data_IF_019025694427
#
_entry.id   IF_019025694427
#
_cell.length_a   1.000
_cell.length_b   1.000
_cell.length_c   1.000
_cell.angle_alpha   90.00
_cell.angle_beta   90.00
_cell.angle_gamma   90.00
#
_symmetry.space_group_name_H-M   'P 1'
#
loop_
_entity.id
_entity.type
_entity.pdbx_description
1 polymer ?
#
# COMPACT_ATOMS: atom_id res chain seq x y z
N UNK A 1 -0.85 7.90 -5.24
CA UNK A 1 -1.82 7.41 -6.43
C UNK A 1 -1.58 6.76 -7.66
N UNK A 2 -0.62 7.92 -8.06
CA UNK A 2 -0.23 7.63 -9.63
C UNK A 2 0.99 6.16 -9.95
N UNK A 3 1.72 6.64 -8.82
CA UNK A 3 3.42 5.66 -9.06
C UNK A 3 2.89 4.72 -7.85
N UNK A 4 2.15 4.86 -7.16
CA UNK A 4 1.84 3.49 -5.96
C UNK A 4 1.31 2.24 -6.75
N UNK A 5 1.43 1.02 -6.45
CA UNK A 5 0.85 -0.11 -6.83
C UNK A 5 -0.27 -0.35 -5.90
N UNK A 6 -1.40 0.51 -5.58
CA UNK A 6 -2.62 0.16 -4.68
C UNK A 6 -3.80 -0.70 -4.82
N UNK A 7 -3.65 -0.79 -6.39
CA UNK A 7 -4.67 -1.80 -6.95
C UNK A 7 -4.00 -2.87 -7.26
N UNK A 8 -2.79 -3.30 -7.05
CA UNK A 8 -2.16 -4.63 -6.92
C UNK A 8 -2.08 -4.57 -9.02
N UNK A 9 -1.81 -4.04 -10.05
CA UNK A 9 -2.01 -4.05 -11.30
C UNK A 9 -0.69 -3.47 -11.80
N UNK A 10 0.25 -2.85 -10.70
CA UNK A 10 1.12 -2.10 -11.20
C UNK A 10 0.62 -0.47 -10.88
N UNK A 11 1.62 0.30 -11.09
CA UNK A 11 1.34 2.33 -10.95
C UNK A 11 0.37 2.35 -11.66
N UNK A 12 -0.83 3.13 -11.96
CA UNK A 12 -1.72 3.81 -12.21
C UNK A 12 -1.07 4.59 -13.47
N UNK A 13 -0.04 5.64 -12.92
CA UNK A 13 0.90 6.47 -14.32
C UNK A 13 1.03 5.82 -15.43
N UNK A 14 1.10 4.24 -15.00
CA UNK A 14 2.10 3.37 -16.62
C UNK A 14 0.15 3.17 -17.97
N UNK A 15 -0.88 3.12 -17.39
CA UNK A 15 -1.97 3.08 -18.17
C UNK A 15 -2.65 4.24 -18.53
N UNK A 16 -2.47 5.15 -18.33
CA UNK A 16 -2.74 6.89 -18.30
C UNK A 16 -1.64 7.15 -19.36
N UNK A 17 -2.24 7.98 -20.29
CA UNK A 17 -1.03 9.18 -21.62
C UNK A 17 -0.13 9.69 -20.84
N UNK A 18 -0.96 10.68 -19.71
CA UNK A 18 0.21 11.49 -18.66
C UNK A 18 -0.77 11.40 -17.56
N UNK A 19 -0.20 11.75 -16.38
CA UNK A 19 -0.60 12.28 -15.33
C UNK A 19 -0.43 13.88 -15.47
N UNK A 20 -1.21 14.87 -14.86
CA UNK A 20 -0.81 16.48 -14.83
C UNK A 20 0.00 16.73 -13.52
N UNK A 21 0.68 17.42 -13.71
CA UNK A 21 1.85 17.81 -12.60
C UNK A 21 1.03 18.06 -11.19
N UNK A 22 -0.01 18.95 -11.22
CA UNK A 22 -0.73 19.34 -10.07
C UNK A 22 -1.41 17.84 -9.20
N UNK A 23 -1.27 16.51 -9.69
CA UNK A 23 -1.68 15.74 -9.25
C UNK A 23 -0.61 14.77 -9.34
N UNK A 24 0.89 14.94 -9.55
CA UNK A 24 1.52 13.70 -9.50
C UNK A 24 2.16 13.62 -7.86
N UNK A 25 2.23 14.21 -6.97
CA UNK A 25 2.42 14.07 -5.62
C UNK A 25 1.03 13.71 -4.69
N UNK A 26 0.03 13.32 -5.30
CA UNK A 26 -1.33 13.63 -4.55
C UNK A 26 -1.69 12.23 -4.29
N UNK A 27 -2.00 11.66 -2.79
CA UNK A 27 -2.75 10.44 -2.39
C UNK A 27 -4.05 10.21 -2.97
N UNK A 28 -4.34 9.08 -2.75
CA UNK A 28 -5.51 8.29 -3.58
C UNK A 28 -6.63 9.05 -2.21
N UNK A 29 -6.29 9.17 -1.40
CA UNK A 29 -7.19 9.71 -0.05
C UNK A 29 -7.58 10.77 -0.13
N UNK A 30 -7.10 12.02 -1.14
CA UNK A 30 -7.73 13.18 -1.87
C UNK A 30 -8.62 13.35 -3.00
N UNK A 31 -9.21 11.89 -3.56
CA UNK A 31 -9.75 11.52 -4.44
C UNK A 31 -10.85 10.65 -4.05
N UNK A 32 -10.76 10.75 -2.90
CA UNK A 32 -12.38 10.42 -2.20
C UNK A 32 -12.82 10.55 -1.18
N UNK A 33 -14.14 10.61 -0.96
CA UNK A 33 -14.97 11.18 0.09
C UNK A 33 -16.48 10.70 0.29
N UNK A 34 -17.05 10.48 1.37
CA UNK A 34 -18.02 10.06 1.83
C UNK A 34 -18.68 8.84 0.73
N UNK A 35 -18.13 7.55 0.32
CA UNK A 35 -18.35 6.72 -0.42
C UNK A 35 -18.31 7.21 -1.87
N UNK A 36 -17.59 7.70 -2.04
CA UNK A 36 -17.38 8.19 -3.48
C UNK A 36 -16.12 8.94 -4.12
N UNK A 37 -15.83 8.39 -5.13
CA UNK A 37 -14.67 8.96 -6.03
C UNK A 37 -15.09 10.44 -6.79
N UNK A 38 -14.14 11.16 -6.38
CA UNK A 38 -13.97 12.50 -7.31
C UNK A 38 -13.60 12.67 -7.87
N UNK A 39 -13.57 11.68 -9.31
CA UNK A 39 -13.01 12.13 -10.22
C UNK A 39 -13.04 13.40 -11.52
N UNK A 40 -14.08 13.98 -10.90
CA UNK A 40 -14.31 14.96 -11.53
C UNK A 40 -13.58 16.83 -11.27
N UNK A 41 -12.60 16.22 -9.80
CA UNK A 41 -11.35 17.22 -9.38
C UNK A 41 -10.44 17.06 -10.25
N UNK A 42 -9.86 16.02 -11.43
CA UNK A 42 -9.19 15.66 -11.51
C UNK A 42 -9.03 16.57 -13.19
N UNK A 43 -8.06 16.85 -13.32
CA UNK A 43 -7.50 18.04 -14.63
C UNK A 43 -7.44 17.02 -15.85
N UNK A 44 -7.69 15.87 -15.71
CA UNK A 44 -7.49 14.98 -16.59
C UNK A 44 -8.36 13.94 -17.27
N UNK A 45 -8.52 13.58 -18.32
CA UNK A 45 -9.80 12.20 -18.55
C UNK A 45 -8.74 10.75 -18.47
N UNK A 46 -10.04 10.05 -16.90
CA UNK A 46 -9.41 9.10 -16.62
C UNK A 46 -9.94 8.07 -18.34
N UNK A 47 -9.53 7.24 -18.39
CA UNK A 47 -9.76 5.96 -19.72
C UNK A 47 -10.88 4.87 -18.59
N UNK A 48 -12.17 5.12 -19.08
CA UNK A 48 -13.17 4.71 -18.89
C UNK A 48 -12.57 3.13 -18.04
N UNK A 49 -11.46 2.41 -18.69
CA UNK A 49 -11.24 1.08 -18.42
C UNK A 49 -10.58 1.14 -16.73
N UNK A 50 -10.19 2.27 -16.45
CA UNK A 50 -9.43 2.75 -15.46
C UNK A 50 -10.64 3.55 -14.31
N UNK A 51 -11.26 4.26 -14.80
CA UNK A 51 -12.36 4.36 -14.09
C UNK A 51 -13.63 3.40 -13.51
N UNK A 52 -13.74 2.38 -14.14
CA UNK A 52 -14.26 1.03 -13.63
C UNK A 52 -13.40 0.29 -12.52
N UNK A 53 -12.58 0.09 -12.84
CA UNK A 53 -11.52 -0.81 -11.80
C UNK A 53 -11.15 0.45 -10.13
N UNK A 54 -11.16 1.50 -10.55
CA UNK A 54 -11.22 2.00 -8.94
C UNK A 54 -12.30 2.29 -8.09
N UNK A 55 -13.34 2.41 -9.24
CA UNK A 55 -14.78 2.31 -8.45
C UNK A 55 -14.97 0.72 -7.96
N UNK A 56 -14.07 -0.08 -8.18
CA UNK A 56 -14.76 -1.36 -8.02
C UNK A 56 -14.34 -1.61 -6.44
N UNK A 57 -13.07 -1.19 -6.00
CA UNK A 57 -12.63 -0.57 -5.35
C UNK A 57 -13.22 -0.71 -3.73
N UNK A 58 -13.47 -1.15 -2.72
CA UNK A 58 -14.23 -0.51 -1.83
C UNK A 58 -13.15 -0.37 -0.61
N UNK A 59 -13.65 0.65 -0.31
CA UNK A 59 -13.18 1.79 0.63
C UNK A 59 -13.61 1.89 1.87
N UNK A 60 -13.22 1.18 3.35
CA UNK A 60 -13.95 0.69 4.56
C UNK A 60 -14.55 2.46 4.54
N UNK A 61 -15.74 2.19 5.14
CA UNK A 61 -17.14 3.60 5.37
C UNK A 61 -16.21 4.15 6.42
N UNK A 62 -15.88 3.20 7.46
CA UNK A 62 -15.76 3.21 8.96
C UNK A 62 -14.14 3.04 9.10
N UNK A 63 -13.16 3.80 9.98
CA UNK A 63 -12.05 3.77 9.96
C UNK A 63 -11.51 2.49 10.83
N UNK A 64 -12.08 1.06 10.70
CA UNK A 64 -12.11 0.37 11.83
C UNK A 64 -10.76 -0.85 11.21
N UNK A 65 -9.98 0.39 11.86
CA UNK A 65 -8.00 0.01 12.13
C UNK A 65 -7.55 0.73 12.10
N UNK A 66 -5.96 1.03 12.89
CA UNK A 66 -5.27 1.27 12.53
C UNK A 66 -4.65 0.88 11.46
N UNK A 67 -3.58 2.01 10.08
CA UNK A 67 -2.87 1.20 9.18
C UNK A 67 -2.30 0.14 9.63
N UNK A 68 -2.57 -1.28 8.82
CA UNK A 68 -1.46 -2.19 9.03
C UNK A 68 -0.66 -2.77 7.96
N UNK A 69 0.50 -3.08 8.07
CA UNK A 69 1.18 -3.60 7.10
C UNK A 69 0.98 -4.87 6.81
N UNK A 70 0.55 -4.43 5.02
CA UNK A 70 0.07 -5.01 3.61
C UNK A 70 1.18 -5.79 2.77
N UNK A 71 1.63 -7.39 3.85
CA UNK A 71 3.26 -8.06 2.46
C UNK A 71 2.46 -8.06 0.93
N UNK A 72 2.91 -7.92 -0.12
CA UNK A 72 2.78 -7.88 -1.36
C UNK A 72 2.52 -9.10 -1.66
N UNK A 73 3.45 -10.39 -1.27
CA UNK A 73 3.66 -11.42 -1.53
C UNK A 73 5.27 -11.86 -2.53
N UNK A 74 5.51 -12.82 -2.69
CA UNK A 74 6.50 -13.37 -3.55
C UNK A 74 5.75 -13.71 -5.10
N UNK A 75 5.92 -13.60 -5.90
CA UNK A 75 5.92 -14.50 -7.38
C UNK A 75 5.54 -15.43 -7.35
N UNK A 76 6.15 -16.41 -6.55
CA UNK A 76 5.79 -17.67 -6.60
C UNK A 76 4.35 -18.16 -5.93
N UNK A 77 3.76 -17.31 -5.01
CA UNK A 77 2.45 -17.05 -4.01
C UNK A 77 2.99 -17.74 -2.93
N UNK A 78 4.28 -18.64 -2.74
CA UNK A 78 4.69 -18.82 -1.45
C UNK A 78 5.19 -18.06 -0.06
N UNK A 79 4.82 -17.50 1.19
CA UNK A 79 5.35 -17.10 2.31
C UNK A 79 6.54 -17.89 2.57
N UNK A 80 7.54 -16.64 2.64
CA UNK A 80 8.90 -17.28 2.60
C UNK A 80 9.28 -16.27 4.01
N UNK A 81 10.04 -16.54 4.86
CA UNK A 81 10.22 -15.81 6.00
C UNK A 81 10.83 -14.84 5.77
N UNK A 82 11.87 -14.97 5.24
CA UNK A 82 13.27 -14.30 4.29
C UNK A 82 12.64 -13.20 3.64
N UNK A 83 11.71 -13.04 2.94
CA UNK A 83 10.67 -11.95 2.22
C UNK A 83 10.16 -11.46 3.06
N UNK A 84 9.33 -11.80 3.74
CA UNK A 84 8.26 -11.36 5.36
C UNK A 84 8.76 -10.47 6.22
N UNK A 85 10.48 -10.50 6.71
CA UNK A 85 11.24 -9.62 7.35
C UNK A 85 11.96 -8.55 6.25
N UNK A 86 12.01 -9.16 5.16
CA UNK A 86 12.96 -7.99 4.39
C UNK A 86 11.88 -7.10 4.14
N UNK A 87 10.77 -7.21 3.98
CA UNK A 87 9.17 -6.21 3.95
C UNK A 87 9.35 -5.31 4.90
N UNK A 88 9.67 -6.26 6.90
CA UNK A 88 9.14 -5.62 7.61
C UNK A 88 10.33 -4.29 7.98
N UNK A 89 11.31 -4.80 7.24
CA UNK A 89 12.31 -3.88 7.25
C UNK A 89 12.32 -2.82 6.96
N UNK A 90 11.78 -3.04 5.67
CA UNK A 90 12.06 -1.91 4.48
C UNK A 90 10.45 -0.83 4.83
N UNK A 91 9.74 -1.52 5.48
CA UNK A 91 8.40 -0.72 5.74
C UNK A 91 8.67 0.25 7.44
N UNK A 92 9.81 0.00 8.19
CA UNK A 92 10.38 0.61 8.92
C UNK A 92 10.21 2.07 9.32
N UNK A 93 9.92 3.21 8.36
CA UNK A 93 10.80 4.21 8.36
C UNK A 93 9.53 5.01 9.10
N UNK A 94 8.49 4.10 9.22
CA UNK A 94 7.79 5.41 10.08
C UNK A 94 7.15 4.97 11.44
N UNK A 95 7.79 4.92 12.65
CA UNK A 95 7.89 4.42 13.68
C UNK A 95 7.46 3.55 14.24
N UNK A 96 8.85 2.95 14.30
CA UNK A 96 8.67 1.08 14.90
C UNK A 96 8.05 0.99 15.75
N UNK A 97 7.23 -0.23 15.97
CA UNK A 97 6.07 -0.36 16.75
C UNK A 97 6.73 -1.41 18.09
N UNK A 98 6.43 -0.55 19.20
CA UNK A 98 7.79 -1.09 19.83
C UNK A 98 7.41 -2.59 20.15
N UNK A 99 6.22 -3.41 19.68
CA UNK A 99 6.00 -4.95 19.70
C UNK A 99 7.14 -5.55 18.65
N UNK A 100 7.33 -4.61 17.14
CA UNK A 100 8.02 -5.17 16.07
C UNK A 100 9.72 -5.73 17.12
N UNK A 101 10.57 -4.72 17.76
CA UNK A 101 11.70 -4.73 18.74
C UNK A 101 11.39 -6.03 19.77
N UNK A 102 10.47 -5.67 20.16
CA UNK A 102 10.27 -6.59 21.17
C UNK A 102 10.32 -8.24 20.96
N UNK A 103 9.85 -8.51 19.94
CA UNK A 103 9.29 -10.06 19.24
C UNK A 103 10.22 -10.41 18.25
N UNK A 104 10.73 -9.39 17.67
CA UNK A 104 11.76 -10.10 16.16
C UNK A 104 12.97 -9.42 15.94
N UNK A 105 13.16 -8.28 16.88
CA UNK A 105 14.42 -7.77 16.77
C UNK A 105 15.05 -7.60 18.43
N UNK A 106 14.88 -8.65 19.10
CA UNK A 106 15.62 -9.07 20.16
C UNK A 106 16.75 -9.26 20.01
N UNK A 107 17.59 -8.37 20.85
CA UNK A 107 18.96 -8.54 21.20
C UNK A 107 19.48 -9.90 21.75
N UNK A 108 19.29 -10.99 21.32
CA UNK A 108 19.94 -12.19 21.44
C UNK A 108 20.41 -12.78 20.69
N UNK A 109 21.54 -13.27 20.74
CA UNK A 109 21.94 -14.82 19.67
C UNK A 109 20.76 -15.25 18.41
N UNK A 110 20.79 -15.11 17.72
CA UNK A 110 19.97 -15.81 16.31
C UNK A 110 19.31 -17.55 17.11
N UNK A 111 20.16 -18.08 17.78
CA UNK A 111 20.38 -19.27 18.10
C UNK A 111 19.12 -19.06 19.38
N UNK A 112 19.07 -18.44 19.87
CA UNK A 112 17.68 -18.53 20.93
C UNK A 112 16.52 -17.95 20.70
N UNK A 113 16.46 -17.17 19.22
CA UNK A 113 15.44 -16.72 18.83
C UNK A 113 14.12 -17.85 18.40
N UNK A 114 14.88 -18.92 18.08
CA UNK A 114 13.96 -20.10 17.66
C UNK A 114 13.29 -20.72 18.80
N UNK A 115 13.46 -20.34 19.49
CA UNK A 115 12.65 -21.33 21.13
C UNK A 115 11.99 -20.36 22.00
N UNK A 116 11.44 -18.67 21.12
CA UNK A 116 10.42 -18.26 21.69
C UNK A 116 9.17 -17.93 20.76
#
# INVERSE_FOLDING_TARGET
>A
MWFDDWLGVGALGRLVQFVHISHSDRNVAIFWEQGRWKFDTLSMVLPSKITTRVQQVQVPLVQSGRDTFAWIGEASGCYILSSGVKFLEHASHSTLDAIWRKVWRLEVQVKISFFL
#
